data_IF_237020397541
#
_entry.id   IF_237020397541
#
_cell.length_a   1.000
_cell.length_b   1.000
_cell.length_c   1.000
_cell.angle_alpha   90.00
_cell.angle_beta   90.00
_cell.angle_gamma   90.00
#
_symmetry.space_group_name_H-M   'P 1'
#
loop_
_entity.id
_entity.type
_entity.pdbx_description
1 polymer ?
#
# COMPACT_ATOMS: atom_id res chain seq x y z
N UNK A 1 8.37 16.48 11.95
CA UNK A 1 8.75 15.20 11.61
C UNK A 1 7.41 14.75 11.03
N UNK A 2 7.35 14.65 9.45
CA UNK A 2 6.14 13.92 9.08
C UNK A 2 6.64 12.40 9.25
N UNK A 3 5.80 11.25 9.10
CA UNK A 3 6.08 9.74 9.19
C UNK A 3 5.91 9.57 7.88
N UNK A 4 6.12 9.94 6.98
CA UNK A 4 6.52 9.47 5.72
C UNK A 4 7.87 9.71 5.58
N UNK A 5 8.59 10.72 6.21
CA UNK A 5 10.27 10.73 6.10
C UNK A 5 10.99 9.77 6.69
N UNK A 6 10.27 9.53 7.89
CA UNK A 6 11.11 8.44 8.60
C UNK A 6 11.07 7.20 8.05
N UNK A 7 9.51 7.19 7.43
CA UNK A 7 9.25 5.75 6.79
C UNK A 7 10.56 5.56 5.30
N UNK A 8 10.56 6.92 5.01
CA UNK A 8 11.41 7.16 3.80
C UNK A 8 12.90 6.67 4.25
N UNK A 9 13.29 7.31 5.04
CA UNK A 9 14.86 7.36 5.80
C UNK A 9 15.24 5.33 6.08
N UNK A 10 13.78 5.03 6.54
CA UNK A 10 13.73 3.35 7.20
C UNK A 10 14.27 2.43 5.75
N UNK A 11 13.53 2.82 4.90
CA UNK A 11 13.63 2.16 3.33
C UNK A 11 14.34 2.26 2.61
N UNK A 12 15.11 3.54 2.57
CA UNK A 12 16.97 3.72 2.30
C UNK A 12 17.46 3.19 3.12
N UNK A 13 17.43 2.80 4.32
CA UNK A 13 18.50 2.16 5.17
C UNK A 13 18.14 0.81 5.07
N UNK A 14 17.35 0.35 4.47
CA UNK A 14 17.08 -1.58 4.07
C UNK A 14 16.37 -1.70 4.87
N UNK A 15 16.24 -1.48 6.74
CA UNK A 15 15.27 -1.54 7.68
C UNK A 15 13.90 -2.02 7.37
N UNK A 16 12.79 -0.99 6.77
CA UNK A 16 11.57 -1.48 6.55
C UNK A 16 11.22 -3.07 5.40
N UNK A 17 12.27 -2.96 4.51
CA UNK A 17 12.09 -4.28 3.47
C UNK A 17 12.38 -5.07 4.45
N UNK A 18 13.62 -5.61 5.27
CA UNK A 18 14.16 -6.82 5.97
C UNK A 18 12.88 -7.15 7.26
N UNK A 19 12.17 -6.11 7.82
CA UNK A 19 11.65 -6.10 9.14
C UNK A 19 10.16 -6.44 7.90
N UNK A 20 9.71 -6.10 7.05
CA UNK A 20 8.74 -6.48 6.39
C UNK A 20 8.55 -8.05 6.00
N UNK A 21 9.72 -8.16 5.41
CA UNK A 21 10.11 -9.75 4.75
C UNK A 21 10.14 -10.53 6.52
N UNK A 22 10.59 -10.17 7.25
CA UNK A 22 10.46 -11.36 8.21
C UNK A 22 9.09 -11.49 8.95
N UNK A 23 8.13 -10.13 9.45
CA UNK A 23 7.17 -10.17 9.31
C UNK A 23 5.97 -11.20 8.58
N UNK A 24 6.30 -11.01 7.48
CA UNK A 24 4.99 -12.28 6.70
C UNK A 24 5.89 -13.32 6.67
N UNK A 25 7.23 -13.61 7.00
CA UNK A 25 7.17 -14.91 7.11
C UNK A 25 7.10 -15.75 8.17
N UNK A 26 6.75 -15.03 9.30
CA UNK A 26 6.49 -15.47 10.93
C UNK A 26 4.89 -15.70 10.88
N UNK A 27 4.11 -14.87 10.18
CA UNK A 27 2.88 -14.84 10.12
C UNK A 27 2.45 -15.79 9.33
N UNK A 28 3.14 -16.15 7.82
CA UNK A 28 2.90 -17.32 6.78
C UNK A 28 3.03 -18.85 8.06
N UNK A 29 4.04 -18.62 8.48
CA UNK A 29 4.77 -19.80 9.27
C UNK A 29 3.90 -20.06 10.40
N UNK A 30 2.95 -18.89 11.07
CA UNK A 30 1.73 -19.35 12.13
C UNK A 30 0.49 -19.76 11.46
N UNK A 31 0.59 -19.53 10.47
CA UNK A 31 -0.89 -19.87 8.96
C UNK A 31 -1.94 -18.89 9.16
N UNK A 32 -1.22 -17.60 9.87
CA UNK A 32 -2.31 -16.52 9.82
C UNK A 32 -1.84 -15.58 8.73
N UNK A 33 -1.78 -15.86 7.51
CA UNK A 33 -1.71 -14.92 6.08
C UNK A 33 -1.84 -16.04 5.45
N UNK A 34 -2.98 -15.77 4.71
CA UNK A 34 -3.16 -16.63 3.20
C UNK A 34 -2.14 -15.73 2.73
N UNK A 35 -1.81 -16.20 1.33
CA UNK A 35 -1.07 -15.75 0.25
C UNK A 35 -1.69 -15.96 -1.13
N UNK A 36 -3.02 -16.78 -1.07
CA UNK A 36 -3.09 -16.96 -2.38
C UNK A 36 -4.13 -15.71 -3.48
N UNK A 37 -4.73 -14.47 -2.15
CA UNK A 37 -4.99 -13.52 -2.84
C UNK A 37 -3.96 -12.32 -1.91
N UNK A 38 -4.11 -11.06 -3.08
CA UNK A 38 -3.13 -10.22 -2.38
C UNK A 38 -4.29 -8.84 -3.02
N UNK A 39 -4.45 -7.82 -1.92
CA UNK A 39 -5.04 -6.55 -2.48
C UNK A 39 -4.43 -5.32 -2.33
N UNK A 40 -4.11 -4.09 -3.05
CA UNK A 40 -3.44 -3.52 -2.76
C UNK A 40 -4.47 -2.32 -2.81
N UNK A 41 -4.51 -1.64 -1.46
CA UNK A 41 -5.36 -0.61 -0.98
C UNK A 41 -4.25 0.52 -0.89
N UNK A 42 -5.16 1.71 -1.17
CA UNK A 42 -4.31 3.36 -1.15
C UNK A 42 -5.43 4.27 -0.36
N UNK A 43 -5.16 5.09 0.76
CA UNK A 43 -5.76 5.53 1.38
C UNK A 43 -5.28 7.11 0.92
N UNK A 44 -6.04 7.75 0.07
CA UNK A 44 -6.13 9.61 -0.38
C UNK A 44 -6.69 10.01 0.95
N UNK A 45 -5.98 11.06 1.52
CA UNK A 45 -6.35 12.21 1.96
C UNK A 45 -6.56 13.69 1.33
N UNK A 46 -8.22 13.86 1.67
CA UNK A 46 -8.07 15.39 0.71
C UNK A 46 -7.38 16.69 1.19
N UNK A 47 -6.33 17.12 0.49
CA UNK A 47 -5.70 18.47 0.87
C UNK A 47 -6.45 19.44 1.77
N UNK A 48 -6.32 19.40 2.98
CA UNK A 48 -6.92 20.42 4.15
C UNK A 48 -7.05 22.02 3.97
N UNK A 49 -6.17 22.33 2.69
CA UNK A 49 -6.04 23.51 1.87
C UNK A 49 -6.10 23.65 0.82
N UNK A 50 -6.94 23.64 0.17
CA UNK A 50 -7.22 23.62 -1.58
C UNK A 50 -7.53 24.97 -2.13
N UNK A 51 -6.16 25.35 -2.66
CA UNK A 51 -6.65 27.08 -3.82
C UNK A 51 -7.66 25.77 -4.70
N UNK A 52 -8.78 26.63 -5.03
CA UNK A 52 -9.76 26.24 -6.05
C UNK A 52 -9.44 25.89 -7.82
N UNK A 53 -9.58 24.71 -7.99
CA UNK A 53 -9.54 23.98 -9.32
C UNK A 53 -10.47 22.68 -9.46
N UNK A 54 -11.79 23.37 -10.44
CA UNK A 54 -12.88 22.45 -10.81
C UNK A 54 -12.12 21.26 -11.45
N UNK A 55 -12.18 20.34 -11.26
CA UNK A 55 -12.85 18.58 -12.16
C UNK A 55 -11.64 18.40 -12.70
N UNK A 56 -11.22 17.09 -12.37
CA UNK A 56 -10.44 16.05 -13.37
C UNK A 56 -11.81 14.81 -12.68
N UNK A 57 -12.30 14.39 -13.76
CA UNK A 57 -13.08 13.22 -13.86
C UNK A 57 -12.79 11.57 -13.84
N UNK A 58 -13.13 11.14 -12.62
CA UNK A 58 -12.88 9.82 -13.01
C UNK A 58 -11.87 8.57 -13.46
N UNK A 59 -11.26 7.99 -12.45
CA UNK A 59 -10.40 6.86 -12.75
C UNK A 59 -10.86 5.97 -11.63
N UNK A 60 -11.62 5.26 -11.52
CA UNK A 60 -12.27 3.77 -10.87
C UNK A 60 -12.92 2.96 -11.94
N UNK A 61 -12.86 1.95 -12.84
CA UNK A 61 -12.48 1.35 -13.52
C UNK A 61 -11.84 0.01 -12.52
N UNK A 62 -12.83 -0.71 -12.13
CA UNK A 62 -12.64 -2.13 -11.78
C UNK A 62 -12.42 -2.78 -12.75
N UNK A 63 -10.77 -2.94 -13.10
CA UNK A 63 -10.30 -4.06 -13.73
C UNK A 63 -10.70 -5.62 -13.27
N UNK A 64 -11.62 -5.93 -14.02
CA UNK A 64 -11.43 -7.59 -13.46
C UNK A 64 -10.57 -8.55 -13.86
N UNK A 65 -9.18 -8.94 -13.43
CA UNK A 65 -8.79 -10.17 -14.12
C UNK A 65 -9.81 -11.25 -14.00
N UNK A 66 -9.40 -11.26 -15.72
CA UNK A 66 -10.12 -12.61 -16.33
C UNK A 66 -8.96 -13.87 -15.69
N UNK A 67 -9.70 -14.75 -14.99
CA UNK A 67 -9.27 -16.15 -14.59
C UNK A 67 -9.37 -16.86 -15.87
N UNK A 68 -8.42 -17.56 -16.56
CA UNK A 68 -8.19 -18.68 -16.96
C UNK A 68 -8.15 -20.03 -16.69
N UNK A 69 -9.14 -20.48 -17.06
CA UNK A 69 -9.25 -21.94 -16.44
C UNK A 69 -8.05 -22.90 -16.58
#
# INVERSE_FOLDING_TARGET
MTAWRRLRDWTEAGVWPRLHEVLLSELRAAGLLDMDDAAVDGSHIRALKGGLTPDLRQLAARVRAASTI
#
